data_IF_025354618636
#
_entry.id   IF_025354618636
#
_cell.length_a   1.000
_cell.length_b   1.000
_cell.length_c   1.000
_cell.angle_alpha   90.00
_cell.angle_beta   90.00
_cell.angle_gamma   90.00
#
_symmetry.space_group_name_H-M   'P 1'
#
loop_
_entity.id
_entity.type
_entity.pdbx_description
1 polymer ?
#
# COMPACT_ATOMS: atom_id res chain seq x y z
N UNK A 1 20.98 0.51 -23.45
CA UNK A 1 19.27 0.72 -22.88
C UNK A 1 19.72 2.01 -21.38
N UNK A 2 19.70 2.87 -21.75
CA UNK A 2 19.89 3.96 -20.43
C UNK A 2 18.67 3.63 -19.70
N UNK A 3 18.63 3.12 -18.61
CA UNK A 3 18.03 3.36 -17.42
C UNK A 3 17.24 4.26 -17.16
N UNK A 4 16.24 5.21 -17.37
CA UNK A 4 15.82 6.16 -16.91
C UNK A 4 16.05 6.53 -15.67
N UNK A 5 16.71 6.74 -14.55
CA UNK A 5 16.50 6.35 -13.28
C UNK A 5 16.28 7.87 -13.03
N UNK A 6 15.25 8.38 -13.95
CA UNK A 6 14.38 9.54 -12.95
C UNK A 6 13.51 9.26 -11.52
N UNK A 7 14.79 9.97 -10.65
CA UNK A 7 14.83 9.92 -9.35
C UNK A 7 13.45 9.98 -8.93
N UNK A 8 13.16 9.13 -8.63
CA UNK A 8 11.26 8.26 -7.89
C UNK A 8 11.17 9.14 -6.69
N UNK A 9 10.42 10.27 -6.86
CA UNK A 9 10.38 11.13 -6.14
C UNK A 9 9.89 10.53 -4.94
N UNK A 10 10.60 10.54 -3.34
CA UNK A 10 10.11 10.48 -2.41
C UNK A 10 9.07 11.06 -2.11
N UNK A 11 7.89 10.36 -1.65
CA UNK A 11 6.31 10.29 -1.07
C UNK A 11 6.02 11.50 -0.42
N UNK A 12 7.18 11.81 0.56
CA UNK A 12 7.23 13.01 1.60
C UNK A 12 7.90 14.40 0.75
N UNK A 13 8.34 14.08 -0.23
CA UNK A 13 8.67 15.54 -1.12
C UNK A 13 7.01 16.04 -2.07
N UNK A 14 6.51 14.75 -2.21
CA UNK A 14 4.94 14.96 -3.34
C UNK A 14 4.15 15.33 -2.42
N UNK A 15 4.04 15.20 -0.85
CA UNK A 15 3.20 15.52 -0.05
C UNK A 15 3.37 17.15 0.49
N UNK A 16 4.67 16.77 0.75
CA UNK A 16 5.48 18.29 1.08
C UNK A 16 4.99 19.46 -0.16
N UNK A 17 4.70 19.05 -1.76
CA UNK A 17 4.15 20.04 -2.63
C UNK A 17 3.00 20.34 -2.34
N UNK A 18 2.03 19.36 -2.09
CA UNK A 18 0.86 19.48 -1.68
C UNK A 18 0.30 20.12 -0.56
N UNK A 19 1.23 20.93 0.18
CA UNK A 19 0.77 21.05 1.79
C UNK A 19 0.60 20.38 2.45
N UNK A 20 0.86 19.06 2.23
CA UNK A 20 0.31 18.10 2.92
C UNK A 20 1.55 17.61 4.46
N UNK A 21 2.31 18.17 5.57
CA UNK A 21 2.89 17.88 6.24
C UNK A 21 2.48 16.72 7.32
N UNK A 22 3.37 15.93 6.96
CA UNK A 22 3.58 14.43 7.81
C UNK A 22 4.05 14.08 8.86
N UNK A 23 3.13 13.81 10.26
CA UNK A 23 3.70 13.88 11.47
C UNK A 23 4.10 13.01 12.16
N UNK A 24 5.02 12.80 12.46
CA UNK A 24 5.29 11.42 13.44
C UNK A 24 4.19 11.11 14.07
N UNK A 25 2.88 11.76 14.86
CA UNK A 25 1.81 11.31 15.74
C UNK A 25 0.93 10.76 14.60
N UNK A 26 1.02 11.65 13.38
CA UNK A 26 -0.06 11.34 12.34
C UNK A 26 1.07 10.08 11.52
N UNK A 27 1.44 9.63 11.81
CA UNK A 27 2.18 8.22 10.95
C UNK A 27 1.45 7.01 12.27
N UNK A 28 1.79 7.35 13.34
CA UNK A 28 1.63 6.68 14.18
C UNK A 28 -0.03 6.13 14.48
N UNK A 29 -0.95 7.34 14.65
CA UNK A 29 -1.90 7.20 14.30
C UNK A 29 -2.47 6.32 12.76
N UNK A 30 -1.57 6.78 12.13
CA UNK A 30 -2.12 5.71 10.61
C UNK A 30 -1.94 4.24 10.93
N UNK A 31 -0.50 4.04 11.36
CA UNK A 31 -0.01 2.44 11.78
C UNK A 31 -0.98 1.77 12.65
N UNK A 32 -2.00 2.85 13.64
CA UNK A 32 -2.59 1.84 14.66
C UNK A 32 -4.01 1.73 14.08
N UNK A 33 -4.21 2.10 13.00
CA UNK A 33 -5.69 2.16 12.25
C UNK A 33 -5.13 0.93 11.19
N UNK A 34 -4.47 0.75 10.67
CA UNK A 34 -4.14 0.40 9.50
C UNK A 34 -3.73 -1.30 10.23
N UNK A 35 -3.14 -1.80 11.64
CA UNK A 35 -3.20 -3.05 12.79
C UNK A 35 -4.60 -3.27 12.82
N UNK A 36 -5.70 -2.18 13.19
CA UNK A 36 -6.71 -2.65 13.95
C UNK A 36 -7.45 -3.19 12.10
N UNK A 37 -7.56 -2.58 11.43
CA UNK A 37 -8.33 -3.41 9.90
C UNK A 37 -7.51 -4.07 10.33
N UNK A 38 -6.19 -4.45 9.90
CA UNK A 38 -6.23 -5.97 9.47
C UNK A 38 -5.92 -7.03 10.54
N UNK A 39 -6.48 -6.74 11.80
CA UNK A 39 -6.91 -7.52 13.09
C UNK A 39 -8.19 -8.09 12.63
N UNK A 40 -8.87 -7.40 12.13
CA UNK A 40 -10.49 -7.26 11.91
C UNK A 40 -10.45 -8.05 10.22
N UNK A 41 -9.17 -8.22 9.78
CA UNK A 41 -9.52 -9.01 8.56
C UNK A 41 -9.55 -10.67 8.42
N UNK A 42 -10.20 -10.83 7.82
CA UNK A 42 -10.28 -12.49 7.60
C UNK A 42 -9.33 -12.87 6.71
N UNK A 43 -7.89 -13.59 7.27
CA UNK A 43 -6.61 -13.86 6.32
C UNK A 43 -6.44 -15.20 5.83
N UNK A 44 -8.04 -15.78 6.08
CA UNK A 44 -8.19 -17.21 5.82
C UNK A 44 -9.15 -17.40 4.43
N UNK A 45 -10.21 -16.46 4.99
CA UNK A 45 -10.76 -16.05 3.07
C UNK A 45 -10.65 -15.14 2.28
N UNK A 46 -9.51 -14.06 2.65
CA UNK A 46 -9.18 -13.53 1.59
C UNK A 46 -7.63 -14.46 0.99
N UNK A 47 -6.71 -15.18 1.52
CA UNK A 47 -6.11 -16.06 0.92
C UNK A 47 -6.85 -17.14 0.29
N UNK A 48 -7.34 -17.85 0.62
CA UNK A 48 -8.69 -18.31 -0.09
C UNK A 48 -8.88 -17.83 -1.35
N UNK A 49 -9.48 -16.63 -1.44
CA UNK A 49 -9.96 -16.06 -2.60
C UNK A 49 -9.26 -15.68 -3.98
N UNK A 50 -7.76 -15.08 -3.25
CA UNK A 50 -6.38 -14.62 -3.91
C UNK A 50 -5.73 -16.05 -4.55
N UNK A 51 -6.27 -17.43 -3.88
CA UNK A 51 -6.10 -18.74 -4.46
C UNK A 51 -6.67 -18.54 -5.79
N UNK A 52 -7.54 -18.41 -5.51
CA UNK A 52 -8.87 -18.77 -6.80
C UNK A 52 -8.84 -17.92 -7.73
N UNK A 53 -8.33 -16.41 -7.53
CA UNK A 53 -7.81 -15.40 -8.61
C UNK A 53 -6.53 -16.23 -9.07
N UNK A 54 -5.57 -16.45 -8.51
CA UNK A 54 -4.49 -16.74 -9.16
C UNK A 54 -3.98 -18.20 -10.07
N UNK A 55 -5.19 -18.94 -9.59
CA UNK A 55 -5.41 -19.83 -10.42
C UNK A 55 -6.35 -20.03 -11.91
N UNK A 56 -6.87 -19.19 -12.05
CA UNK A 56 -7.75 -18.74 -12.81
C UNK A 56 -6.74 -18.67 -14.03
N UNK A 57 -7.36 -19.22 -15.57
CA UNK A 57 -6.58 -18.81 -16.65
C UNK A 57 -7.28 -17.66 -16.84
N UNK A 58 -6.15 -16.75 -17.96
CA UNK A 58 -6.74 -15.22 -18.09
C UNK A 58 -7.43 -16.64 -19.49
N UNK A 59 -8.55 -15.33 -19.53
CA UNK A 59 -9.84 -15.66 -20.64
C UNK A 59 -9.11 -15.46 -21.96
N UNK A 60 -8.70 -16.62 -22.48
CA UNK A 60 -8.12 -15.99 -23.77
C UNK A 60 -9.32 -15.97 -25.19
#
# INVERSE_FOLDING_TARGET
>A
MEQDTSAQRSMTDVLAELGVTVTAEGKARARARLQEADARRDHTTRAAFLAEIRSRPAAA
#
